data_IF_837477043157
#
_entry.id   IF_837477043157
#
_cell.length_a   1.000
_cell.length_b   1.000
_cell.length_c   1.000
_cell.angle_alpha   90.00
_cell.angle_beta   90.00
_cell.angle_gamma   90.00
#
_symmetry.space_group_name_H-M   'P 1'
#
loop_
_entity.id
_entity.type
_entity.pdbx_description
1 polymer ?
#
# COMPACT_ATOMS: atom_id res chain seq x y z
N UNK A 1 -8.25 17.65 16.64
CA UNK A 1 -9.91 17.18 16.02
C UNK A 1 -10.49 17.79 15.11
N UNK A 2 -10.58 17.49 13.60
CA UNK A 2 -11.80 17.46 12.29
C UNK A 2 -10.91 16.66 11.67
N UNK A 3 -12.08 15.69 10.68
CA UNK A 3 -11.60 14.80 9.89
C UNK A 3 -12.75 15.91 9.21
N UNK A 4 -12.66 16.15 7.99
CA UNK A 4 -13.31 16.39 6.56
C UNK A 4 -13.22 15.40 5.40
N UNK A 5 -14.37 15.09 5.19
CA UNK A 5 -14.88 13.73 4.02
C UNK A 5 -14.41 14.06 2.70
N UNK A 6 -14.68 12.64 1.94
CA UNK A 6 -14.00 12.25 0.60
C UNK A 6 -14.71 12.59 -0.40
N UNK A 7 -14.13 13.20 -1.77
CA UNK A 7 -14.26 12.59 -2.73
C UNK A 7 -13.35 11.56 -3.56
N UNK A 8 -14.11 10.85 -4.46
CA UNK A 8 -12.89 10.04 -4.98
C UNK A 8 -11.75 9.74 -4.60
N UNK A 9 -11.64 9.44 -2.92
CA UNK A 9 -10.07 9.34 -2.70
C UNK A 9 -9.07 8.80 -3.33
N UNK A 10 -8.69 9.70 -4.48
CA UNK A 10 -7.48 9.04 -5.73
C UNK A 10 -6.79 8.36 -4.63
N UNK A 11 -6.67 6.78 -4.66
CA UNK A 11 -6.41 5.83 -3.86
C UNK A 11 -4.53 6.60 -3.37
N UNK A 12 -4.52 7.36 -1.88
CA UNK A 12 -3.24 7.77 -1.20
C UNK A 12 -2.15 6.69 -1.02
N UNK A 13 -1.20 6.21 -1.81
CA UNK A 13 -0.79 5.15 -1.45
C UNK A 13 -0.05 5.45 0.33
N UNK A 14 0.24 4.28 0.40
CA UNK A 14 0.80 4.20 1.73
C UNK A 14 2.26 4.93 2.08
N UNK A 15 2.27 5.66 2.42
CA UNK A 15 3.82 6.10 2.94
C UNK A 15 4.50 5.30 4.11
N UNK A 16 5.83 5.50 4.31
CA UNK A 16 6.56 4.55 4.91
C UNK A 16 6.16 4.74 6.55
N UNK A 17 5.72 5.76 6.76
CA UNK A 17 5.39 5.81 8.06
C UNK A 17 3.97 4.86 8.93
N UNK A 18 3.05 4.90 7.44
CA UNK A 18 1.69 4.36 7.37
C UNK A 18 2.17 2.83 7.47
N UNK A 19 2.53 2.46 6.74
CA UNK A 19 3.52 1.12 5.96
C UNK A 19 3.81 0.35 8.03
N UNK A 20 4.83 1.14 8.40
CA UNK A 20 5.17 0.97 9.56
C UNK A 20 3.91 0.59 10.90
N UNK A 21 3.38 1.55 11.07
CA UNK A 21 2.07 1.35 11.78
C UNK A 21 1.32 0.56 11.39
N UNK A 22 1.09 -0.09 10.12
CA UNK A 22 -0.03 -1.25 9.59
C UNK A 22 0.59 -2.15 10.38
N UNK A 23 2.22 -2.70 10.01
CA UNK A 23 2.81 -3.88 10.54
C UNK A 23 2.94 -4.22 11.76
N UNK A 24 3.04 -2.81 12.82
CA UNK A 24 3.06 -2.97 13.94
C UNK A 24 1.77 -3.17 14.87
N UNK A 25 0.68 -2.80 14.12
CA UNK A 25 -0.61 -3.38 14.16
C UNK A 25 -0.87 -4.70 13.77
N UNK A 26 -0.72 -5.31 12.77
CA UNK A 26 -0.44 -7.06 12.63
C UNK A 26 0.20 -7.69 13.44
N UNK A 27 1.07 -6.99 14.22
CA UNK A 27 2.47 -7.88 14.93
C UNK A 27 3.34 -8.44 13.88
N UNK A 28 3.46 -7.89 12.82
CA UNK A 28 4.03 -8.13 11.91
C UNK A 28 5.65 -7.38 11.96
N UNK A 29 6.68 -8.30 11.73
CA UNK A 29 7.92 -7.54 11.62
C UNK A 29 8.63 -7.70 10.65
N UNK A 30 9.05 -6.61 9.81
CA UNK A 30 9.29 -6.28 8.91
C UNK A 30 10.54 -6.57 8.47
N UNK A 31 11.03 -8.10 7.72
CA UNK A 31 12.34 -8.42 7.70
C UNK A 31 12.57 -8.32 6.45
N UNK A 32 13.79 -8.04 5.78
CA UNK A 32 14.57 -8.30 4.38
C UNK A 32 14.89 -9.90 4.80
N UNK A 33 15.29 -10.74 5.89
CA UNK A 33 16.29 -12.11 5.61
C UNK A 33 14.93 -13.09 4.80
N UNK A 34 13.45 -12.73 4.87
CA UNK A 34 12.35 -13.55 3.68
C UNK A 34 12.41 -12.72 2.40
N UNK A 35 13.17 -12.04 2.25
CA UNK A 35 12.66 -11.03 0.93
C UNK A 35 11.94 -10.42 0.60
N UNK A 36 11.13 -9.83 1.67
CA UNK A 36 10.18 -8.97 1.52
C UNK A 36 10.43 -7.70 1.47
N UNK A 37 9.96 -6.93 0.33
CA UNK A 37 10.37 -5.43 -0.10
C UNK A 37 8.79 -4.59 -0.01
N UNK A 38 8.68 -3.93 0.77
CA UNK A 38 7.70 -3.16 0.89
C UNK A 38 7.95 -1.57 -0.23
N UNK A 39 7.02 -1.63 -1.15
CA UNK A 39 6.83 -0.47 -2.06
C UNK A 39 6.38 0.38 -1.45
N UNK A 40 6.82 1.66 -1.01
CA UNK A 40 5.74 2.77 -0.38
C UNK A 40 5.99 4.19 -2.04
N UNK A 41 6.57 3.48 -3.45
CA UNK A 41 6.68 4.55 -4.32
C UNK A 41 5.16 4.35 -5.48
N UNK A 42 4.69 5.12 -5.54
CA UNK A 42 3.08 5.58 -5.81
C UNK A 42 3.02 5.18 -7.41
N UNK A 43 4.28 5.35 -8.31
CA UNK A 43 4.23 5.65 -9.44
C UNK A 43 4.41 3.71 -10.08
N UNK A 44 5.79 2.88 -8.99
CA UNK A 44 6.30 1.76 -9.08
C UNK A 44 4.89 1.31 -9.10
N UNK A 45 4.02 0.80 -7.90
CA UNK A 45 2.65 0.54 -8.04
C UNK A 45 1.86 0.91 -9.42
N UNK A 46 1.16 1.61 -9.38
CA UNK A 46 0.42 2.05 -10.38
C UNK A 46 0.97 1.32 -11.61
N UNK A 47 2.54 1.48 -11.89
CA UNK A 47 2.70 0.34 -13.26
C UNK A 47 2.69 -1.09 -13.43
N UNK A 48 3.03 -1.62 -11.87
CA UNK A 48 2.86 -2.94 -11.75
C UNK A 48 1.24 -3.26 -12.03
N UNK A 49 0.33 -2.60 -11.68
CA UNK A 49 -1.35 -3.07 -11.73
C UNK A 49 -1.20 -3.24 -13.20
N UNK A 50 -1.13 -1.70 -13.81
CA UNK A 50 -1.61 -1.65 -15.28
C UNK A 50 -0.64 -2.71 -16.28
N UNK A 51 0.65 -3.38 -15.84
CA UNK A 51 1.24 -4.26 -16.35
C UNK A 51 0.62 -5.43 -16.17
N UNK A 52 -0.23 -5.62 -15.22
CA UNK A 52 -0.56 -6.63 -14.54
C UNK A 52 -2.05 -7.31 -15.15
N UNK A 53 -2.98 -6.27 -15.77
CA UNK A 53 -3.81 -6.65 -16.39
C UNK A 53 -4.91 -7.43 -15.85
N UNK A 54 -4.94 -7.02 -14.79
CA UNK A 54 -6.03 -7.49 -13.26
C UNK A 54 -7.38 -7.42 -14.30
N UNK A 55 -8.49 -7.97 -13.82
CA UNK A 55 -9.78 -8.36 -14.05
C UNK A 55 -10.05 -8.01 -12.39
N UNK A 56 -11.60 -8.10 -12.04
CA UNK A 56 -12.09 -7.68 -11.12
C UNK A 56 -12.46 -9.57 -10.24
N UNK A 57 -12.33 -10.37 -11.17
CA UNK A 57 -12.44 -11.55 -10.69
C UNK A 57 -10.75 -12.15 -9.90
N UNK A 58 -9.79 -11.47 -9.88
CA UNK A 58 -8.86 -11.81 -9.43
C UNK A 58 -8.26 -11.82 -8.33
N UNK A 59 -9.46 -11.09 -7.53
CA UNK A 59 -9.27 -11.44 -5.52
C UNK A 59 -10.43 -12.08 -4.99
#
# INVERSE_FOLDING_TARGET
>A
MTGSAGGPAGHRLLGPVEIRELARRLELRPTKSRGQNFLHDANTVRRIVRLADLDHDDV
#
